data_IF_947474206447
#
_entry.id   IF_947474206447
#
_cell.length_a   1.000
_cell.length_b   1.000
_cell.length_c   1.000
_cell.angle_alpha   90.00
_cell.angle_beta   90.00
_cell.angle_gamma   90.00
#
_symmetry.space_group_name_H-M   'P 1'
#
loop_
_entity.id
_entity.type
_entity.pdbx_description
1 polymer ?
#
# COMPACT_ATOMS: atom_id res chain seq x y z
N UNK A 1 -63.07 3.99 3.19
CA UNK A 1 -61.13 5.02 2.67
C UNK A 1 -60.48 5.10 3.96
N UNK A 2 -59.81 3.95 4.35
CA UNK A 2 -59.04 4.04 5.13
C UNK A 2 -57.90 5.15 5.33
N UNK A 3 -58.04 6.31 5.37
CA UNK A 3 -56.60 6.84 5.39
C UNK A 3 -55.41 6.26 6.09
N UNK A 4 -54.33 5.88 5.56
CA UNK A 4 -53.07 5.19 5.41
C UNK A 4 -52.56 6.99 6.47
N UNK A 5 -51.99 6.47 7.91
CA UNK A 5 -51.32 8.11 8.37
C UNK A 5 -49.82 7.34 8.39
N UNK A 6 -49.02 7.78 7.09
CA UNK A 6 -47.59 7.55 7.32
C UNK A 6 -47.24 8.35 8.33
N UNK A 7 -46.72 7.60 9.67
CA UNK A 7 -46.08 8.58 10.76
C UNK A 7 -44.63 8.64 10.83
N UNK A 8 -44.41 9.75 10.19
CA UNK A 8 -43.00 10.50 10.19
C UNK A 8 -42.82 10.69 11.82
N UNK A 9 -41.55 9.70 12.15
CA UNK A 9 -40.79 9.90 13.79
C UNK A 9 -40.75 11.35 14.00
N UNK A 10 -40.60 11.58 14.68
CA UNK A 10 -40.26 13.26 14.88
C UNK A 10 -38.54 12.82 14.97
N UNK A 11 -37.62 14.14 14.52
CA UNK A 11 -36.40 14.30 13.92
C UNK A 11 -35.62 14.09 15.58
N UNK A 12 -36.10 13.95 16.91
CA UNK A 12 -35.92 14.15 18.16
C UNK A 12 -35.44 12.30 18.28
N UNK A 13 -37.02 11.80 18.15
CA UNK A 13 -37.16 9.91 18.14
C UNK A 13 -36.52 9.76 17.22
N UNK A 14 -35.90 10.22 16.39
CA UNK A 14 -34.70 9.11 15.42
C UNK A 14 -33.45 9.17 16.12
N UNK A 15 -32.89 10.49 16.52
CA UNK A 15 -31.78 10.72 17.16
C UNK A 15 -31.47 9.85 18.40
N UNK A 16 -32.56 9.99 19.13
CA UNK A 16 -32.84 8.89 20.78
C UNK A 16 -32.44 7.20 20.00
N UNK A 17 -33.32 7.24 18.93
CA UNK A 17 -33.14 5.74 18.41
C UNK A 17 -31.56 5.42 18.28
N UNK A 18 -31.16 6.61 17.08
CA UNK A 18 -29.57 6.43 17.05
C UNK A 18 -28.67 6.14 18.04
N UNK A 19 -28.63 6.54 19.01
CA UNK A 19 -28.32 6.92 20.62
C UNK A 19 -28.42 6.12 21.21
N UNK A 20 -29.36 5.72 21.16
CA UNK A 20 -29.31 4.23 21.52
C UNK A 20 -29.61 2.69 21.08
N UNK A 21 -29.26 2.98 19.57
CA UNK A 21 -28.68 1.98 18.75
C UNK A 21 -27.04 2.19 18.62
N UNK A 22 -26.54 3.25 19.14
CA UNK A 22 -25.15 3.19 19.21
C UNK A 22 -24.32 3.20 20.38
N UNK A 23 -25.28 3.06 22.03
CA UNK A 23 -25.14 2.56 22.93
C UNK A 23 -25.43 1.07 22.90
N UNK A 24 -26.50 0.51 22.72
CA UNK A 24 -26.11 -0.91 22.20
C UNK A 24 -25.34 -1.62 21.78
N UNK A 25 -24.54 -1.03 20.46
CA UNK A 25 -23.48 -1.36 19.64
C UNK A 25 -22.26 -1.25 20.49
N UNK A 26 -21.87 -0.07 21.25
CA UNK A 26 -20.87 -0.10 22.05
C UNK A 26 -21.00 -1.25 22.98
N UNK A 27 -21.91 -1.44 23.70
CA UNK A 27 -21.39 -2.57 24.21
C UNK A 27 -21.85 -4.09 24.03
N UNK A 28 -21.88 -4.59 22.99
CA UNK A 28 -21.48 -5.50 22.33
C UNK A 28 -20.52 -5.38 21.79
N UNK A 29 -19.24 -4.73 21.78
CA UNK A 29 -18.08 -4.88 20.77
C UNK A 29 -17.19 -4.93 22.58
N UNK A 30 -16.10 -5.70 22.80
CA UNK A 30 -15.32 -5.66 23.35
C UNK A 30 -14.67 -4.81 24.04
N UNK A 31 -15.03 -3.54 24.85
CA UNK A 31 -13.93 -2.55 25.45
C UNK A 31 -12.36 -3.13 25.46
N UNK A 32 -12.03 -4.13 25.43
CA UNK A 32 -10.86 -4.43 26.36
C UNK A 32 -9.73 -4.33 25.00
N UNK A 33 -10.07 -3.98 23.55
CA UNK A 33 -9.06 -4.41 22.49
C UNK A 33 -8.41 -2.72 22.55
N UNK A 34 -6.83 -3.05 22.49
CA UNK A 34 -6.11 -2.16 22.60
C UNK A 34 -6.29 -1.16 20.96
N UNK A 35 -6.53 0.21 21.14
CA UNK A 35 -6.53 0.88 20.08
C UNK A 35 -5.28 1.94 20.01
N UNK A 36 -4.32 1.83 19.02
CA UNK A 36 -3.20 2.58 18.72
C UNK A 36 -4.02 3.68 17.84
N UNK A 37 -2.84 4.40 18.47
CA UNK A 37 -3.54 5.96 17.26
C UNK A 37 -2.20 6.80 17.08
N UNK A 38 -2.63 7.40 16.14
CA UNK A 38 -1.55 8.70 15.93
C UNK A 38 -2.35 10.14 15.30
N UNK A 39 -2.00 11.15 15.95
CA UNK A 39 -2.26 12.68 14.96
C UNK A 39 -1.07 13.21 14.64
N UNK A 40 -1.24 13.45 13.43
CA UNK A 40 -0.04 14.07 11.92
C UNK A 40 -0.76 15.56 12.31
N UNK A 41 0.01 16.54 12.98
CA UNK A 41 0.29 18.38 12.88
C UNK A 41 0.47 18.67 11.23
N UNK A 42 -0.46 18.86 10.28
CA UNK A 42 0.01 18.69 8.89
C UNK A 42 0.19 20.22 8.20
N UNK A 43 -0.44 20.90 8.62
CA UNK A 43 -0.08 22.31 8.84
C UNK A 43 0.78 23.25 9.79
N UNK A 44 1.01 22.60 11.19
CA UNK A 44 1.58 23.54 12.25
C UNK A 44 3.03 23.06 12.46
N UNK A 45 3.36 21.62 12.17
CA UNK A 45 4.42 21.12 11.78
C UNK A 45 5.01 20.46 10.70
N UNK A 46 5.87 20.70 10.24
CA UNK A 46 6.54 20.44 8.88
C UNK A 46 7.43 19.26 9.14
N UNK A 47 7.84 19.33 10.40
CA UNK A 47 9.13 18.43 10.16
C UNK A 47 8.40 17.07 10.72
N UNK A 48 8.90 15.78 9.65
CA UNK A 48 8.57 14.45 9.67
C UNK A 48 8.75 14.12 10.87
N UNK A 49 10.10 13.81 11.61
CA UNK A 49 10.36 13.41 13.19
C UNK A 49 9.21 14.27 14.65
N UNK A 50 8.92 15.02 14.72
CA UNK A 50 8.48 15.48 14.92
C UNK A 50 6.53 15.60 14.86
N UNK A 51 6.12 16.09 14.04
CA UNK A 51 5.05 16.18 13.77
C UNK A 51 3.82 14.99 13.96
N UNK A 52 4.27 14.01 14.14
CA UNK A 52 3.29 12.82 14.90
C UNK A 52 3.50 12.56 15.94
N UNK A 53 2.18 12.76 16.71
CA UNK A 53 2.15 12.43 18.17
C UNK A 53 1.17 11.17 17.92
N UNK A 54 1.73 10.40 19.00
CA UNK A 54 1.15 8.60 19.44
C UNK A 54 -0.31 9.26 20.41
N UNK A 55 -0.99 7.96 20.25
CA UNK A 55 -1.98 8.41 21.11
C UNK A 55 -3.00 7.21 21.22
N UNK A 56 -3.77 6.80 22.15
CA UNK A 56 -4.38 5.65 22.93
C UNK A 56 -3.55 4.60 23.24
N UNK A 57 -3.64 3.04 22.88
CA UNK A 57 -2.66 2.21 23.56
C UNK A 57 -1.03 2.73 23.55
N UNK A 58 -0.86 3.19 22.25
CA UNK A 58 0.81 3.58 22.05
C UNK A 58 1.33 5.04 22.48
N UNK A 59 0.67 5.57 23.21
CA UNK A 59 0.82 7.01 23.77
C UNK A 59 2.33 7.03 24.16
N UNK A 60 3.15 6.02 24.66
CA UNK A 60 3.76 6.15 25.70
C UNK A 60 4.76 4.87 25.01
N UNK A 61 4.50 4.66 23.88
CA UNK A 61 5.24 3.53 22.94
C UNK A 61 6.76 4.23 22.61
N UNK A 62 8.07 3.19 22.50
CA UNK A 62 9.16 3.86 21.56
C UNK A 62 9.02 3.42 20.39
N UNK A 63 9.15 3.86 19.43
CA UNK A 63 8.66 4.23 17.76
C UNK A 63 9.88 3.14 17.38
N UNK A 64 9.93 2.63 16.12
CA UNK A 64 10.45 1.78 15.87
C UNK A 64 11.84 2.16 14.98
N UNK A 65 12.56 2.30 14.92
CA UNK A 65 14.05 2.57 13.93
C UNK A 65 15.02 1.39 13.18
N UNK A 66 15.29 1.95 12.21
CA UNK A 66 16.51 1.03 11.17
C UNK A 66 17.60 1.35 11.29
N UNK A 67 18.78 0.69 11.88
CA UNK A 67 20.10 0.47 11.72
C UNK A 67 20.47 0.48 10.62
N UNK A 68 20.74 1.35 9.74
CA UNK A 68 20.97 1.71 8.03
C UNK A 68 22.34 0.55 7.68
N UNK A 69 23.10 0.57 8.68
CA UNK A 69 24.70 0.20 8.88
C UNK A 69 24.21 -1.09 8.48
N UNK A 70 23.48 -1.77 9.97
CA UNK A 70 23.79 -3.05 10.21
C UNK A 70 22.02 -3.86 9.32
N UNK A 71 21.57 -3.08 8.63
CA UNK A 71 20.06 -3.36 8.30
C UNK A 71 18.78 -4.28 9.09
N UNK A 72 19.15 -3.59 10.58
CA UNK A 72 18.20 -4.24 11.42
C UNK A 72 17.43 -3.62 11.73
N UNK A 73 15.79 -4.08 12.09
CA UNK A 73 15.25 -3.16 12.69
C UNK A 73 14.73 -3.60 14.43
N UNK A 74 15.03 -2.32 14.52
CA UNK A 74 14.78 -1.81 16.57
C UNK A 74 13.52 -1.89 16.53
N UNK A 75 12.17 -3.14 17.14
CA UNK A 75 11.28 -2.88 16.75
C UNK A 75 10.49 -1.83 17.91
N UNK A 76 11.48 -1.51 18.77
CA UNK A 76 10.66 -0.38 20.02
C UNK A 76 9.98 -1.40 20.93
N UNK A 77 8.77 -0.32 21.19
CA UNK A 77 7.81 -0.98 21.62
C UNK A 77 6.66 -2.36 21.44
N UNK A 78 6.67 -2.02 19.93
CA UNK A 78 5.92 -2.42 18.71
C UNK A 78 6.55 -4.19 19.01
N UNK A 79 7.34 -4.39 19.17
CA UNK A 79 7.71 -6.30 19.11
C UNK A 79 6.91 -7.01 19.39
N UNK A 80 5.55 -6.92 20.33
CA UNK A 80 4.88 -7.43 20.51
C UNK A 80 3.54 -7.27 20.17
N UNK A 81 2.78 -6.20 19.17
CA UNK A 81 1.57 -6.69 18.22
C UNK A 81 1.74 -7.14 17.84
N UNK A 82 0.39 -8.29 18.60
CA UNK A 82 0.09 -9.39 17.40
C UNK A 82 -0.25 -9.30 16.31
N UNK A 83 -0.63 -8.19 15.19
CA UNK A 83 -0.87 -7.58 14.25
C UNK A 83 0.70 -7.93 13.41
N UNK A 84 1.39 -7.24 14.00
CA UNK A 84 2.76 -7.13 12.97
C UNK A 84 3.86 -8.33 12.88
N UNK A 85 3.12 -9.06 14.57
CA UNK A 85 3.67 -10.39 14.69
C UNK A 85 2.93 -11.52 13.09
N UNK A 86 2.01 -11.29 13.04
CA UNK A 86 0.91 -11.93 12.34
C UNK A 86 1.78 -11.97 10.44
N UNK A 87 2.67 -10.94 10.53
CA UNK A 87 2.97 -10.58 8.95
C UNK A 87 4.08 -11.29 8.89
N UNK A 88 3.87 -12.88 7.86
CA UNK A 88 5.12 -13.64 7.75
C UNK A 88 4.89 -13.78 6.18
N UNK A 89 5.97 -14.39 5.83
CA UNK A 89 6.11 -14.80 4.32
C UNK A 89 6.05 -16.00 4.24
N UNK A 90 5.38 -16.35 2.87
CA UNK A 90 4.65 -17.43 2.73
C UNK A 90 4.95 -17.87 0.81
N UNK A 91 4.55 -18.90 0.80
CA UNK A 91 4.20 -19.80 -0.65
C UNK A 91 2.83 -19.84 -0.66
N UNK A 92 2.08 -19.38 -1.52
CA UNK A 92 0.80 -19.78 -1.97
C UNK A 92 0.50 -20.49 -3.14
N UNK A 93 -0.46 -21.01 -3.43
CA UNK A 93 -1.13 -20.99 -4.77
C UNK A 93 -1.30 -19.95 -5.57
N UNK A 94 -1.73 -20.12 -6.66
CA UNK A 94 -2.66 -18.99 -8.24
C UNK A 94 -3.57 -18.60 -7.19
N UNK A 95 -4.35 -18.83 -6.99
CA UNK A 95 -5.69 -18.93 -6.03
C UNK A 95 -5.27 -17.89 -4.60
N UNK A 96 -4.04 -17.96 -3.70
CA UNK A 96 -3.77 -17.11 -2.51
C UNK A 96 -4.02 -18.34 -1.53
N UNK A 97 -4.60 -19.26 -2.48
CA UNK A 97 -4.21 -20.55 -0.67
C UNK A 97 -2.71 -20.59 -0.41
N UNK A 98 -2.58 -20.49 1.14
CA UNK A 98 -1.25 -20.84 1.62
C UNK A 98 -0.92 -22.07 1.27
N UNK A 99 0.33 -22.57 0.81
CA UNK A 99 0.80 -23.99 0.64
C UNK A 99 2.08 -23.97 1.75
N UNK A 100 2.41 -23.30 2.13
CA UNK A 100 4.00 -23.46 3.39
C UNK A 100 4.15 -21.75 3.64
N UNK A 101 4.44 -21.94 4.67
CA UNK A 101 5.57 -20.85 5.89
C UNK A 101 6.80 -20.74 5.14
N UNK A 102 7.26 -19.39 4.80
CA UNK A 102 8.99 -19.00 4.56
C UNK A 102 9.36 -19.05 5.95
N UNK A 103 10.83 -19.70 5.94
CA UNK A 103 11.45 -18.99 7.19
C UNK A 103 11.68 -17.21 7.39
N UNK A 104 11.31 -16.67 8.09
CA UNK A 104 11.43 -14.87 7.84
C UNK A 104 12.58 -14.85 7.72
N UNK A 105 13.48 -14.82 8.46
CA UNK A 105 14.80 -15.03 8.14
C UNK A 105 15.64 -15.59 7.10
N UNK A 106 15.67 -16.29 6.15
CA UNK A 106 16.00 -17.10 5.23
C UNK A 106 14.88 -17.76 4.43
N UNK A 107 14.26 -16.65 3.27
CA UNK A 107 13.35 -17.39 2.27
C UNK A 107 13.69 -18.64 1.54
N UNK A 108 15.09 -18.97 1.47
CA UNK A 108 15.30 -19.81 0.62
C UNK A 108 15.01 -21.05 1.52
N UNK A 109 14.40 -20.84 2.63
CA UNK A 109 13.91 -21.96 3.56
C UNK A 109 12.47 -21.87 3.67
N UNK A 110 11.89 -23.06 4.32
CA UNK A 110 10.38 -22.97 4.91
C UNK A 110 10.84 -23.01 6.06
N UNK A 111 9.68 -22.49 6.97
CA UNK A 111 9.84 -22.25 8.22
C UNK A 111 10.54 -23.72 9.32
N UNK A 112 9.92 -25.08 8.34
CA UNK A 112 10.65 -26.27 9.27
C UNK A 112 12.04 -26.17 8.71
N UNK A 113 12.55 -25.26 8.10
CA UNK A 113 14.31 -25.50 7.64
C UNK A 113 14.18 -25.93 6.43
N UNK A 114 13.72 -26.99 5.94
CA UNK A 114 14.02 -27.35 4.47
C UNK A 114 13.99 -26.68 3.41
N UNK A 115 14.42 -26.74 1.58
CA UNK A 115 14.72 -25.89 0.92
C UNK A 115 13.40 -25.40 0.78
N UNK A 116 12.97 -24.33 0.24
CA UNK A 116 11.77 -23.38 -0.44
C UNK A 116 11.30 -23.53 -1.90
N UNK A 117 10.50 -22.69 -2.05
CA UNK A 117 10.59 -22.74 -3.70
C UNK A 117 10.60 -21.21 -4.15
N UNK A 118 10.95 -20.39 -3.31
CA UNK A 118 10.89 -19.00 -3.52
C UNK A 118 11.54 -18.42 -4.91
N UNK A 119 12.74 -19.57 -5.15
CA UNK A 119 13.37 -18.60 -6.62
C UNK A 119 12.82 -20.05 -7.73
N UNK A 120 11.92 -20.66 -7.57
CA UNK A 120 11.45 -21.99 -8.36
C UNK A 120 10.44 -21.44 -9.08
N UNK A 121 10.75 -20.64 -10.47
CA UNK A 121 10.17 -20.69 -11.84
C UNK A 121 8.86 -21.54 -11.70
N UNK A 122 9.54 -22.90 -11.50
CA UNK A 122 8.35 -23.78 -11.73
C UNK A 122 7.17 -24.26 -11.03
N UNK A 123 7.37 -23.41 -9.59
CA UNK A 123 6.42 -23.30 -8.79
C UNK A 123 5.03 -22.62 -9.15
N UNK A 124 3.83 -23.61 -8.72
CA UNK A 124 2.71 -23.01 -9.02
C UNK A 124 1.57 -22.24 -8.38
N UNK A 125 1.88 -21.34 -7.89
CA UNK A 125 2.22 -20.16 -7.21
C UNK A 125 3.33 -18.80 -7.23
N UNK A 126 3.23 -18.05 -5.95
CA UNK A 126 3.70 -16.67 -5.55
C UNK A 126 4.35 -16.75 -4.54
N UNK A 127 5.66 -15.88 -3.85
CA UNK A 127 5.74 -15.78 -3.16
C UNK A 127 5.39 -14.49 -2.80
N UNK A 128 4.46 -14.28 -1.20
CA UNK A 128 3.86 -13.39 -0.95
C UNK A 128 3.97 -13.34 0.48
N UNK A 129 3.55 -12.29 1.68
CA UNK A 129 3.62 -11.71 2.29
C UNK A 129 2.73 -11.43 3.09
N UNK A 130 1.74 -12.35 4.30
CA UNK A 130 0.33 -12.34 4.80
C UNK A 130 0.36 -10.80 5.63
N UNK A 131 -0.44 -10.18 5.13
CA UNK A 131 -1.46 -8.83 5.41
C UNK A 131 -2.44 -9.00 6.54
N UNK A 132 -2.63 -9.30 7.51
CA UNK A 132 -3.74 -9.71 8.49
C UNK A 132 -5.05 -8.82 8.85
N UNK A 133 -6.34 -8.79 8.60
CA UNK A 133 -7.37 -7.40 8.52
C UNK A 133 -7.05 -6.51 9.77
N UNK A 134 -6.74 -5.45 9.58
CA UNK A 134 -6.85 -4.66 10.75
C UNK A 134 -7.92 -3.53 10.48
N UNK A 135 -8.92 -2.90 11.39
CA UNK A 135 -9.53 -1.84 11.32
C UNK A 135 -8.68 -0.74 11.64
N UNK A 136 -9.56 0.50 10.73
CA UNK A 136 -8.98 1.72 10.62
C UNK A 136 -9.75 2.75 11.15
N UNK A 137 -9.88 3.31 11.68
CA UNK A 137 -10.25 5.07 12.00
C UNK A 137 -9.74 6.54 11.41
N UNK A 138 -10.23 7.05 10.40
CA UNK A 138 -9.17 8.27 9.98
C UNK A 138 -10.34 10.09 9.63
N UNK A 139 -9.71 10.08 10.18
CA UNK A 139 -10.36 11.85 9.98
C UNK A 139 -9.41 12.84 10.47
N UNK A 140 -10.06 14.25 9.73
CA UNK A 140 -9.85 15.26 10.31
C UNK A 140 -10.35 16.71 10.87
N UNK A 141 -9.29 17.11 12.23
CA UNK A 141 -10.12 18.51 12.85
C UNK A 141 -8.79 19.62 12.50
N UNK A 142 -9.31 20.17 11.45
CA UNK A 142 -8.70 21.38 11.83
C UNK A 142 -7.70 20.47 10.02
N UNK A 143 -6.49 21.12 10.39
CA UNK A 143 -5.30 20.83 9.77
C UNK A 143 -4.65 19.43 10.13
N UNK A 144 -5.20 19.21 11.40
CA UNK A 144 -4.66 17.71 12.19
C UNK A 144 -5.74 16.17 11.53
N UNK A 145 -4.43 15.35 11.03
CA UNK A 145 -5.39 14.66 10.58
C UNK A 145 -4.97 13.30 11.53
N UNK A 146 -6.28 12.80 12.19
CA UNK A 146 -6.54 11.90 13.10
C UNK A 146 -6.48 9.99 12.75
N UNK A 147 -5.51 9.32 12.92
CA UNK A 147 -5.96 7.86 12.42
C UNK A 147 -5.63 6.87 13.22
N UNK A 148 -6.35 6.20 13.70
CA UNK A 148 -6.40 5.15 14.70
C UNK A 148 -6.26 3.52 14.27
N UNK A 149 -5.94 2.97 14.79
CA UNK A 149 -5.79 1.21 14.37
C UNK A 149 -6.03 0.01 16.08
N UNK A 150 -7.17 -0.67 15.00
CA UNK A 150 -7.61 -1.76 16.05
C UNK A 150 -7.45 -3.30 15.60
N UNK A 151 -7.50 -4.00 15.99
CA UNK A 151 -7.16 -5.64 15.51
C UNK A 151 -9.02 -6.11 15.77
N UNK A 152 -10.10 -5.06 15.79
CA UNK A 152 -11.73 -5.38 16.20
C UNK A 152 -12.44 -3.98 15.67
N UNK A 153 -13.34 -4.38 15.18
CA UNK A 153 -14.27 -3.16 14.84
C UNK A 153 -14.82 -3.35 16.57
N UNK A 154 -14.16 -1.45 16.81
CA UNK A 154 -14.28 -1.38 17.94
C UNK A 154 -15.76 0.04 17.97
N UNK A 155 -16.17 0.69 17.17
CA UNK A 155 -17.32 1.29 16.60
C UNK A 155 -17.65 1.16 15.24
N UNK A 156 -18.70 1.77 14.54
CA UNK A 156 -19.02 1.71 13.24
C UNK A 156 -17.75 2.75 12.51
N UNK A 157 -17.57 3.34 12.87
CA UNK A 157 -16.23 4.62 12.48
C UNK A 157 -15.21 3.55 12.18
N UNK A 158 -14.64 2.49 12.56
CA UNK A 158 -13.48 1.59 12.19
C UNK A 158 -13.80 0.93 11.06
N UNK A 159 -13.06 0.95 9.76
CA UNK A 159 -13.56 0.18 8.53
C UNK A 159 -12.01 -0.56 8.28
N UNK A 160 -12.71 -1.61 7.27
CA UNK A 160 -11.12 -2.73 7.63
C UNK A 160 -10.75 -2.27 6.24
N UNK A 161 -9.93 -1.22 6.06
CA UNK A 161 -9.44 -0.09 5.11
C UNK A 161 -9.09 -1.14 4.23
N UNK A 162 -8.73 -1.42 3.07
CA UNK A 162 -8.04 -2.60 2.21
C UNK A 162 -8.20 -3.87 1.64
N UNK A 163 -9.30 -4.14 3.11
CA UNK A 163 -9.68 -5.69 3.51
C UNK A 163 -11.17 -5.73 2.93
N UNK A 164 -12.14 -5.04 1.96
CA UNK A 164 -13.26 -4.84 1.56
C UNK A 164 -12.91 -5.44 0.43
N UNK A 165 -12.88 -6.21 -0.71
CA UNK A 165 -13.21 -6.84 -1.83
C UNK A 165 -14.45 -6.46 -2.79
N UNK A 166 -14.82 -6.15 -3.25
CA UNK A 166 -16.22 -6.27 -4.09
C UNK A 166 -17.36 -6.52 -3.11
N UNK A 167 -17.42 -5.87 -1.75
CA UNK A 167 -18.20 -6.28 -0.93
C UNK A 167 -17.94 -6.99 0.18
N UNK A 168 -16.82 -7.78 -0.07
CA UNK A 168 -16.57 -8.96 0.71
C UNK A 168 -15.56 -8.79 1.27
N UNK A 169 -15.21 -8.88 2.76
CA UNK A 169 -14.61 -8.20 3.27
C UNK A 169 -13.55 -10.05 3.83
N UNK A 170 -12.37 -9.41 3.77
CA UNK A 170 -11.65 -10.37 3.71
C UNK A 170 -10.36 -10.47 5.26
N UNK A 171 -10.40 -11.68 5.42
CA UNK A 171 -9.35 -12.06 6.88
C UNK A 171 -7.75 -11.72 6.69
N UNK A 172 -7.55 -11.79 5.70
CA UNK A 172 -6.07 -11.53 5.23
C UNK A 172 -5.70 -10.95 3.66
N UNK A 173 -4.60 -10.12 3.53
CA UNK A 173 -4.30 -10.06 2.14
C UNK A 173 -2.69 -10.30 1.87
N UNK A 174 -2.80 -11.13 0.68
CA UNK A 174 -1.12 -11.15 0.26
C UNK A 174 -0.97 -10.45 -0.42
N UNK A 175 0.42 -9.86 0.23
CA UNK A 175 1.42 -8.83 -0.63
C UNK A 175 2.59 -9.35 -1.31
N UNK A 176 2.67 -9.00 -2.60
CA UNK A 176 4.18 -9.22 -3.19
C UNK A 176 5.22 -9.01 -2.48
N UNK A 177 5.92 -10.31 -2.08
CA UNK A 177 7.08 -10.15 -1.77
C UNK A 177 8.17 -9.40 -2.80
N UNK A 178 8.12 -9.64 -3.99
CA UNK A 178 8.99 -9.61 -4.77
C UNK A 178 7.90 -8.33 -6.00
N UNK A 179 9.10 -7.83 -7.05
CA UNK A 179 8.31 -6.94 -7.76
C UNK A 179 7.69 -7.45 -9.14
N UNK A 180 6.93 -7.61 -9.48
CA UNK A 180 5.79 -7.88 -10.78
C UNK A 180 7.10 -8.57 -11.89
N UNK A 181 6.74 -10.22 -12.22
CA UNK A 181 7.63 -10.22 -13.35
C UNK A 181 6.17 -11.19 -14.03
N UNK A 182 6.41 -11.49 -15.50
CA UNK A 182 5.16 -12.38 -15.75
C UNK A 182 6.42 -13.41 -16.82
N UNK A 183 5.38 -14.35 -16.89
CA UNK A 183 5.97 -15.79 -16.68
C UNK A 183 5.69 -16.04 -18.61
N UNK A 184 6.36 -17.38 -18.91
CA UNK A 184 5.82 -17.80 -20.13
C UNK A 184 4.45 -18.15 -20.60
N UNK A 185 3.45 -18.29 -19.33
CA UNK A 185 2.01 -18.58 -20.02
C UNK A 185 1.58 -16.82 -19.85
N UNK A 186 2.03 -15.92 -19.51
CA UNK A 186 1.77 -14.56 -19.37
C UNK A 186 1.15 -14.01 -18.55
N UNK A 187 1.50 -14.48 -16.95
CA UNK A 187 0.89 -14.84 -15.64
C UNK A 187 1.66 -13.51 -15.05
N UNK A 188 1.20 -12.88 -14.18
CA UNK A 188 1.88 -11.94 -12.90
C UNK A 188 2.49 -13.04 -12.23
N UNK A 189 3.81 -12.81 -11.78
CA UNK A 189 4.82 -13.53 -10.80
C UNK A 189 4.63 -12.49 -9.34
N UNK A 190 5.11 -13.24 -8.47
CA UNK A 190 5.86 -12.70 -7.53
C UNK A 190 7.03 -13.54 -6.73
N UNK A 191 8.06 -13.99 -7.66
CA UNK A 191 8.55 -14.76 -7.09
C UNK A 191 10.41 -14.44 -7.34
N UNK A 192 11.17 -14.78 -6.65
CA UNK A 192 12.97 -14.29 -6.77
C UNK A 192 13.36 -14.80 -7.69
N UNK A 193 14.28 -14.27 -8.57
CA UNK A 193 15.43 -14.91 -9.50
C UNK A 193 14.91 -14.45 -10.76
N UNK A 194 13.20 -13.57 -10.88
CA UNK A 194 12.70 -13.68 -12.40
C UNK A 194 13.09 -11.82 -12.38
N UNK A 195 13.25 -11.33 -13.92
CA UNK A 195 13.09 -10.31 -13.71
C UNK A 195 11.74 -9.24 -13.54
N UNK A 196 12.43 -8.00 -12.87
CA UNK A 196 11.40 -6.93 -12.42
C UNK A 196 10.62 -6.70 -13.53
N UNK A 197 11.18 -6.46 -14.50
CA UNK A 197 10.12 -5.48 -15.56
C UNK A 197 9.21 -6.12 -16.13
N UNK A 198 7.89 -5.33 -16.89
CA UNK A 198 6.68 -6.27 -17.10
C UNK A 198 6.83 -5.48 -18.64
N UNK A 199 7.60 -6.56 -19.62
CA UNK A 199 7.78 -6.55 -20.96
C UNK A 199 6.57 -7.65 -21.03
N UNK A 200 6.50 -7.76 -22.63
CA UNK A 200 5.12 -8.67 -22.93
C UNK A 200 6.41 -10.44 -23.00
N UNK A 201 7.56 -10.59 -22.71
CA UNK A 201 8.49 -10.76 -23.06
C UNK A 201 9.54 -11.46 -21.62
N UNK A 202 9.22 -10.52 -21.06
CA UNK A 202 9.70 -10.78 -19.35
C UNK A 202 11.15 -10.20 -19.66
N UNK A 203 11.48 -9.82 -20.89
CA UNK A 203 13.30 -9.76 -20.68
C UNK A 203 13.65 -8.13 -20.37
N UNK A 204 14.79 -8.19 -20.28
CA UNK A 204 15.46 -6.84 -19.91
C UNK A 204 15.23 -5.83 -21.10
N UNK A 205 15.02 -5.92 -22.11
CA UNK A 205 15.13 -4.92 -22.87
C UNK A 205 14.62 -3.41 -22.60
N UNK A 206 15.09 -2.54 -22.77
CA UNK A 206 14.44 -1.33 -22.28
C UNK A 206 13.13 -1.16 -23.43
N UNK A 207 11.89 -0.27 -22.94
CA UNK A 207 10.93 0.31 -23.69
C UNK A 207 11.26 1.02 -24.95
N UNK A 208 12.45 1.28 -25.50
CA UNK A 208 12.93 2.12 -26.49
C UNK A 208 12.44 0.73 -27.50
N UNK A 209 12.05 -0.18 -27.37
CA UNK A 209 12.03 -1.49 -28.10
C UNK A 209 10.53 -1.38 -28.67
N UNK A 210 9.57 -1.00 -27.75
CA UNK A 210 7.98 -1.24 -27.91
C UNK A 210 7.48 -2.31 -27.01
N UNK A 211 8.08 -3.39 -26.51
CA UNK A 211 7.37 -4.10 -25.74
C UNK A 211 6.65 -3.78 -24.48
N UNK A 212 7.26 -2.48 -23.81
CA UNK A 212 6.02 -2.30 -22.39
C UNK A 212 4.82 -2.53 -22.74
N UNK A 213 4.22 -2.88 -21.85
CA UNK A 213 3.37 -3.14 -21.41
C UNK A 213 2.34 -2.24 -20.55
N UNK A 214 0.80 -1.79 -21.02
CA UNK A 214 -0.09 -0.85 -20.51
C UNK A 214 -0.33 -1.49 -19.62
N UNK A 215 -1.55 -0.19 -18.81
CA UNK A 215 -2.22 -1.13 -17.47
C UNK A 215 -3.36 -2.00 -17.62
N UNK A 216 -4.05 -2.23 -18.84
CA UNK A 216 -4.90 -3.14 -19.48
C UNK A 216 -4.36 -4.64 -19.83
N UNK A 217 -3.09 -4.90 -20.12
CA UNK A 217 -1.96 -5.91 -20.41
C UNK A 217 -1.71 -6.39 -18.85
N UNK A 218 -1.66 -5.15 -17.86
CA UNK A 218 -0.70 -5.68 -17.31
C UNK A 218 -2.01 -5.97 -16.03
N UNK A 219 -3.67 -5.80 -16.33
CA UNK A 219 -4.61 -6.22 -15.75
C UNK A 219 -4.75 -7.33 -16.09
N UNK A 220 -4.64 -7.90 -17.04
CA UNK A 220 -4.91 -9.44 -18.14
C UNK A 220 -3.63 -10.34 -17.33
N UNK A 221 -2.40 -10.11 -17.03
CA UNK A 221 -1.34 -10.73 -16.50
C UNK A 221 -1.94 -11.08 -15.16
N UNK A 222 -2.62 -10.44 -14.49
CA UNK A 222 -2.83 -10.46 -13.33
C UNK A 222 -3.77 -11.34 -13.33
N UNK A 223 -4.77 -10.86 -13.43
CA UNK A 223 -6.49 -11.71 -14.02
C UNK A 223 -5.81 -13.57 -14.57
N UNK A 224 -4.69 -13.46 -15.46
CA UNK A 224 -4.24 -14.94 -15.73
C UNK A 224 -3.90 -15.76 -14.99
N UNK A 225 -3.29 -14.90 -13.60
CA UNK A 225 -2.87 -15.63 -12.53
C UNK A 225 -3.79 -15.80 -11.60
N UNK A 226 -4.43 -14.89 -11.03
CA UNK A 226 -6.07 -15.78 -10.65
C UNK A 226 -6.89 -14.85 -10.68
N UNK A 227 -8.26 -15.20 -10.97
CA UNK A 227 -9.39 -14.30 -11.48
C UNK A 227 -9.80 -13.81 -10.37
N UNK A 228 -9.29 -13.43 -9.18
CA UNK A 228 -9.67 -12.91 -8.34
C UNK A 228 -8.06 -11.26 -7.63
N UNK A 229 -7.12 -12.18 -8.57
CA UNK A 229 -5.82 -11.13 -8.87
C UNK A 229 -6.40 -9.70 -8.94
N UNK A 230 -5.57 -8.70 -7.96
CA UNK A 230 -5.49 -7.40 -8.25
C UNK A 230 -4.28 -7.00 -8.50
N UNK A 231 -4.15 -5.50 -8.35
CA UNK A 231 -3.22 -4.74 -8.65
C UNK A 231 -2.40 -4.33 -6.94
N UNK A 232 -1.29 -4.52 -6.75
CA UNK A 232 -1.20 -3.97 -5.78
C UNK A 232 -0.86 -2.82 -5.48
N UNK A 233 -2.04 -2.07 -4.67
CA UNK A 233 -2.27 -0.79 -5.05
C UNK A 233 -3.59 -0.34 -3.82
N UNK A 234 -4.19 0.81 -4.21
CA UNK A 234 -5.62 1.48 -3.41
C UNK A 234 -5.49 1.42 -1.63
N UNK A 235 -6.33 1.22 -1.50
CA UNK A 235 -6.61 1.03 0.24
C UNK A 235 -6.06 0.61 1.01
N UNK A 236 -5.36 -0.84 0.52
CA UNK A 236 -4.88 -1.16 1.50
C UNK A 236 -2.83 -0.39 1.28
N UNK A 237 -2.68 -0.14 0.53
CA UNK A 237 -1.58 0.42 0.22
C UNK A 237 -1.14 1.74 1.26
N UNK A 238 -1.94 2.52 0.85
CA UNK A 238 -2.53 3.47 2.20
C UNK A 238 -2.27 3.49 3.86
N UNK A 239 -3.16 2.15 3.98
CA UNK A 239 -3.19 1.81 5.65
C UNK A 239 -2.16 1.33 5.50
N UNK A 240 -1.31 0.73 4.80
CA UNK A 240 -0.26 0.15 5.19
C UNK A 240 0.95 0.88 5.23
N UNK A 241 1.03 2.46 4.67
CA UNK A 241 1.61 3.51 4.58
C UNK A 241 1.36 3.88 5.92
N UNK A 242 -0.02 4.34 6.56
CA UNK A 242 -0.22 4.80 7.77
C UNK A 242 0.20 4.04 9.13
N UNK A 243 0.12 2.68 8.74
CA UNK A 243 0.87 2.11 9.60
C UNK A 243 2.58 2.29 9.90
N UNK A 244 3.60 2.64 9.02
CA UNK A 244 4.98 2.88 8.85
C UNK A 244 4.57 4.30 9.48
N UNK A 245 4.04 5.15 9.31
CA UNK A 245 4.15 6.02 9.71
C UNK A 245 3.59 5.93 11.46
N UNK A 246 3.01 5.22 11.63
CA UNK A 246 2.72 5.18 13.02
C UNK A 246 3.28 4.39 14.32
N UNK A 247 4.75 3.04 13.16
CA UNK A 247 5.70 2.28 13.61
C UNK A 247 6.61 3.03 13.75
N UNK A 248 7.27 3.82 12.98
CA UNK A 248 8.40 4.88 13.02
C UNK A 248 8.29 6.32 13.90
N UNK A 249 6.98 6.69 14.13
CA UNK A 249 6.51 7.99 14.36
C UNK A 249 7.38 9.12 13.28
N UNK A 250 6.95 8.82 12.28
CA UNK A 250 7.74 9.44 11.23
C UNK A 250 6.95 9.66 9.80
N UNK A 251 6.88 10.69 9.20
CA UNK A 251 6.16 10.79 8.03
C UNK A 251 7.37 10.60 6.94
N UNK A 252 8.47 10.55 7.00
CA UNK A 252 9.42 10.26 6.24
C UNK A 252 9.84 8.34 6.36
N UNK A 253 9.56 8.36 5.22
CA UNK A 253 9.73 6.96 4.82
C UNK A 253 10.90 6.38 4.35
N UNK A 254 11.85 6.98 3.54
CA UNK A 254 12.98 6.73 3.39
C UNK A 254 14.39 7.24 4.27
N UNK A 255 14.23 8.50 5.36
CA UNK A 255 14.64 7.84 6.42
C UNK A 255 14.15 6.97 7.24
N UNK A 256 12.73 6.27 7.69
CA UNK A 256 12.97 5.49 8.31
C UNK A 256 12.91 4.01 8.16
N UNK A 257 13.09 3.57 6.87
CA UNK A 257 13.13 2.23 6.26
C UNK A 257 14.08 2.20 5.52
N UNK A 258 15.17 3.41 4.70
CA UNK A 258 16.34 3.29 3.73
C UNK A 258 15.59 3.77 2.59
N UNK A 259 16.65 4.66 1.77
CA UNK A 259 16.53 4.77 0.07
C UNK A 259 16.13 3.92 -0.77
N UNK A 260 16.50 2.54 -0.45
CA UNK A 260 16.28 1.24 -1.20
C UNK A 260 16.99 1.75 -2.62
N UNK A 261 16.28 1.80 -3.73
CA UNK A 261 17.33 1.91 -5.48
C UNK A 261 16.48 3.06 -5.99
N UNK A 262 16.42 4.26 -5.44
CA UNK A 262 15.83 5.39 -4.96
C UNK A 262 16.45 6.13 -6.49
N UNK A 263 18.04 6.00 -6.19
CA UNK A 263 18.98 6.73 -6.94
C UNK A 263 19.98 5.43 -7.50
N UNK A 264 19.65 4.53 -8.12
CA UNK A 264 20.29 3.68 -8.70
C UNK A 264 20.33 3.16 -9.98
N UNK A 265 19.82 4.19 -11.00
CA UNK A 265 19.95 4.27 -12.30
C UNK A 265 20.61 4.68 -12.90
N UNK A 266 21.28 3.25 -14.22
CA UNK A 266 22.20 3.99 -15.17
C UNK A 266 21.79 4.17 -16.30
N UNK A 267 22.63 5.06 -17.03
CA UNK A 267 22.02 5.24 -18.90
C UNK A 267 22.18 3.90 -19.46
N UNK A 268 22.78 3.04 -18.98
CA UNK A 268 23.04 2.25 -19.75
C UNK A 268 22.13 0.90 -20.08
N UNK A 269 21.38 0.96 -21.20
CA UNK A 269 20.57 0.06 -21.67
C UNK A 269 20.22 -1.44 -20.83
N UNK A 270 21.61 -1.90 -21.52
CA UNK A 270 21.94 -3.56 -20.67
C UNK A 270 22.13 -3.17 -19.08
N UNK A 271 22.41 -2.22 -18.63
CA UNK A 271 22.26 -1.97 -17.16
C UNK A 271 20.87 -1.36 -16.65
N UNK A 272 19.59 -1.27 -17.12
CA UNK A 272 19.14 -0.64 -16.67
C UNK A 272 18.25 -1.36 -15.65
N UNK A 273 17.84 -0.75 -14.47
CA UNK A 273 17.34 -1.28 -13.08
C UNK A 273 16.61 -1.92 -13.19
N UNK A 274 15.16 -0.99 -13.95
CA UNK A 274 13.36 -1.84 -14.17
C UNK A 274 13.63 -3.16 -14.93
N UNK A 275 14.94 -3.34 -14.86
CA UNK A 275 15.09 -5.17 -15.68
C UNK A 275 16.07 -5.67 -14.76
N UNK A 276 15.94 -5.68 -13.33
CA UNK A 276 16.93 -6.40 -12.72
C UNK A 276 16.49 -7.01 -12.33
N UNK A 277 16.89 -8.78 -11.94
CA UNK A 277 16.82 -9.71 -11.64
C UNK A 277 16.17 -9.85 -10.09
N UNK A 278 14.74 -10.17 -9.46
CA UNK A 278 14.28 -9.86 -8.45
C UNK A 278 15.26 -10.75 -6.93
N UNK A 279 15.87 -10.03 -5.94
CA UNK A 279 16.90 -10.57 -4.97
C UNK A 279 16.18 -10.84 -3.74
N UNK A 280 16.54 -11.96 -3.07
CA UNK A 280 16.38 -12.57 -2.38
C UNK A 280 16.96 -11.22 -0.95
N UNK A 281 16.10 -10.61 0.00
CA UNK A 281 17.14 -9.41 0.20
C UNK A 281 17.32 -10.18 2.15
N UNK A 282 18.12 -9.66 2.64
CA UNK A 282 18.36 -10.38 4.23
C UNK A 282 17.55 -10.54 5.01
N UNK A 283 17.54 -11.04 6.20
CA UNK A 283 16.92 -11.46 6.92
C UNK A 283 15.80 -10.47 7.73
N UNK A 284 14.48 -11.02 7.89
CA UNK A 284 13.57 -10.03 9.00
C UNK A 284 12.42 -9.78 8.21
N UNK A 285 11.50 -9.28 8.88
CA UNK A 285 10.32 -8.54 7.81
C UNK A 285 10.71 -7.51 7.59
N UNK A 286 11.49 -6.81 8.06
CA UNK A 286 12.36 -5.17 7.97
C UNK A 286 13.77 -5.14 6.66
N UNK A 287 14.02 -4.57 6.32
CA UNK A 287 15.73 -4.65 5.48
C UNK A 287 15.72 -3.12 5.25
N UNK A 288 16.83 -2.34 5.89
CA UNK A 288 16.81 -0.68 5.02
C UNK A 288 18.36 -0.86 4.99
N UNK A 289 18.66 0.33 3.66
CA UNK A 289 19.83 0.60 3.37
C UNK A 289 20.34 1.57 2.64
N UNK A 290 20.79 2.52 3.18
CA UNK A 290 20.84 4.41 2.55
C UNK A 290 21.58 3.60 1.10
N UNK A 291 22.54 3.21 0.75
CA UNK A 291 22.81 3.10 -0.71
C UNK A 291 22.61 3.14 -1.57
N UNK A 292 21.44 3.45 -2.05
CA UNK A 292 20.40 3.79 -2.79
C UNK A 292 20.32 2.82 -3.90
N UNK A 293 20.91 1.48 -3.86
CA UNK A 293 21.44 0.59 -4.90
C UNK A 293 20.67 -0.77 -4.14
N UNK A 294 20.27 -0.94 -3.08
CA UNK A 294 19.64 -2.21 -2.18
C UNK A 294 17.76 -2.28 -2.38
N UNK A 295 17.52 -3.98 -2.36
CA UNK A 295 16.70 -3.99 -2.23
C UNK A 295 16.16 -3.85 -0.96
N UNK A 296 15.47 -2.73 -0.51
CA UNK A 296 14.68 -2.71 0.88
C UNK A 296 13.63 -3.57 0.87
N UNK A 297 13.41 -3.66 1.90
CA UNK A 297 11.58 -4.39 2.19
C UNK A 297 10.73 -3.80 3.62
N UNK A 298 9.75 -3.96 3.59
CA UNK A 298 8.66 -3.33 4.81
C UNK A 298 7.67 -4.63 4.39
N UNK A 299 7.67 -5.01 6.03
CA UNK A 299 6.38 -6.24 6.25
C UNK A 299 6.97 -6.99 4.57
N UNK A 300 7.94 -8.00 4.68
CA UNK A 300 8.57 -8.75 3.83
C UNK A 300 8.58 -8.56 2.16
N UNK A 301 8.16 -7.15 1.65
CA UNK A 301 7.83 -6.94 0.83
C UNK A 301 8.78 -5.84 -0.25
N UNK A 302 9.90 -6.52 -1.05
CA UNK A 302 10.44 -5.39 -1.70
C UNK A 302 9.92 -4.43 -2.36
N UNK A 303 8.43 -4.61 -2.84
CA UNK A 303 7.52 -3.48 -3.51
C UNK A 303 7.35 -2.33 -2.46
N UNK A 304 7.52 -2.28 -1.05
CA UNK A 304 6.98 -1.13 -0.66
C UNK A 304 7.84 -0.34 -0.39
N UNK A 305 9.53 -1.39 0.09
CA UNK A 305 10.99 -0.63 0.34
C UNK A 305 11.42 0.11 -0.72
N UNK A 306 11.46 -0.78 -1.50
CA UNK A 306 12.90 -0.43 -2.77
C UNK A 306 12.55 0.62 -3.69
N UNK A 307 11.78 1.34 -4.26
CA UNK A 307 11.22 2.20 -5.00
C UNK A 307 12.14 2.28 -6.16
N UNK A 308 12.18 0.62 -6.85
CA UNK A 308 13.04 0.22 -8.00
C UNK A 308 12.08 0.80 -9.61
N UNK A 309 10.61 0.45 -9.54
CA UNK A 309 9.86 0.91 -10.19
C UNK A 309 8.54 1.64 -10.39
N UNK A 310 8.11 2.71 -10.52
CA UNK A 310 6.51 3.05 -10.06
C UNK A 310 5.31 1.60 -9.89
N UNK A 311 4.27 1.40 -9.11
CA UNK A 311 3.32 0.75 -9.44
C UNK A 311 2.04 1.24 -9.59
N UNK A 312 1.65 0.27 -10.66
CA UNK A 312 0.26 1.26 -11.00
C UNK A 312 -0.76 0.85 -9.89
N UNK A 313 -1.45 2.16 -9.44
CA UNK A 313 -2.46 1.71 -8.45
C UNK A 313 -3.75 2.27 -9.51
N UNK A 314 -4.65 1.54 -10.55
CA UNK A 314 -5.85 1.81 -11.40
C UNK A 314 -6.81 2.12 -10.29
N UNK A 315 -6.94 1.97 -9.28
CA UNK A 315 -7.63 2.34 -8.13
C UNK A 315 -7.80 4.04 -7.50
N UNK A 316 -7.08 4.80 -8.09
CA UNK A 316 -6.80 6.22 -7.82
C UNK A 316 -6.76 6.61 -9.72
N UNK A 317 -7.75 7.24 -9.91
CA UNK A 317 -7.77 8.25 -11.58
C UNK A 317 -7.79 9.34 -11.51
N UNK A 318 -6.95 10.26 -11.48
CA UNK A 318 -7.36 11.45 -11.68
C UNK A 318 -8.14 11.92 -12.82
N UNK A 319 -9.31 12.73 -13.11
CA UNK A 319 -9.73 13.17 -14.30
C UNK A 319 -9.45 14.63 -14.37
N UNK A 320 -8.58 15.18 -15.23
CA UNK A 320 -8.62 16.79 -15.23
C UNK A 320 -8.11 17.20 -14.17
N UNK A 321 -7.49 16.43 -13.22
CA UNK A 321 -6.73 16.78 -11.73
C UNK A 321 -7.87 16.36 -11.10
N UNK A 322 -9.26 16.07 -10.83
CA UNK A 322 -10.07 15.58 -9.89
C UNK A 322 -9.59 13.91 -9.62
N UNK A 323 -9.71 14.06 -8.53
CA UNK A 323 -9.38 12.41 -7.97
C UNK A 323 -10.26 11.86 -7.60
N UNK A 324 -10.65 10.48 -8.10
CA UNK A 324 -11.65 9.79 -7.95
C UNK A 324 -10.67 8.35 -7.49
N UNK A 325 -11.50 7.77 -6.68
CA UNK A 325 -10.90 6.49 -6.26
C UNK A 325 -12.12 5.49 -6.30
N UNK A 326 -11.45 3.93 -6.37
CA UNK A 326 -12.37 2.85 -5.95
C UNK A 326 -12.13 2.19 -4.48
N UNK A 327 -13.26 1.78 -3.58
CA UNK A 327 -12.98 1.73 -2.41
C UNK A 327 -13.18 0.01 -2.07
N UNK A 328 -13.36 -0.71 -3.04
CA UNK A 328 -13.51 -1.81 -3.18
C UNK A 328 -12.88 -2.95 -3.85
N UNK A 329 -11.40 -2.31 -4.98
CA UNK A 329 -10.97 -2.75 -5.62
C UNK A 329 -11.63 -2.97 -7.29
N UNK A 330 -12.98 -2.29 -7.26
CA UNK A 330 -13.45 -2.15 -8.64
C UNK A 330 -12.67 -1.77 -10.18
N UNK A 331 -12.36 -2.07 -11.14
CA UNK A 331 -11.27 -1.60 -11.80
C UNK A 331 -11.95 -0.77 -13.09
N UNK A 332 -11.50 0.56 -12.78
CA UNK A 332 -12.15 1.32 -14.29
C UNK A 332 -11.11 2.27 -14.26
N UNK A 333 -10.53 2.63 -16.01
CA UNK A 333 -9.46 3.05 -15.40
C UNK A 333 -9.90 4.91 -16.43
N UNK A 334 -11.28 5.06 -16.42
CA UNK A 334 -11.74 6.32 -16.67
C UNK A 334 -12.53 6.78 -14.77
N UNK A 335 -12.13 6.34 -14.23
CA UNK A 335 -13.24 6.66 -13.01
C UNK A 335 -14.88 6.75 -12.49
N UNK A 336 -15.24 5.66 -14.03
CA UNK A 336 -16.61 5.84 -13.81
C UNK A 336 -17.24 4.65 -12.94
N UNK A 337 -17.85 4.74 -11.97
CA UNK A 337 -18.34 4.53 -11.04
C UNK A 337 -17.62 4.24 -9.31
N UNK A 338 -16.63 5.39 -9.76
CA UNK A 338 -15.81 5.75 -9.04
C UNK A 338 -16.09 6.66 -7.29
N UNK A 339 -15.93 6.59 -6.66
CA UNK A 339 -16.25 7.68 -5.39
C UNK A 339 -15.35 9.16 -6.17
N UNK A 340 -15.89 10.20 -6.05
CA UNK A 340 -15.60 11.21 -6.33
C UNK A 340 -15.35 11.83 -5.00
N UNK A 341 -14.31 12.02 -4.99
CA UNK A 341 -13.32 12.47 -3.87
C UNK A 341 -13.61 13.80 -3.09
N UNK A 342 -13.63 14.76 -4.14
CA UNK A 342 -13.63 15.99 -3.89
C UNK A 342 -12.16 16.76 -3.92
N UNK A 343 -10.92 15.90 -3.96
CA UNK A 343 -10.04 16.71 -4.03
C UNK A 343 -9.87 17.10 -5.41
N UNK A 344 -8.70 17.85 -5.81
CA UNK A 344 -8.28 18.65 -7.25
C UNK A 344 -7.48 19.10 -7.03
N UNK A 345 -6.47 18.29 -7.61
CA UNK A 345 -4.75 18.83 -7.93
C UNK A 345 -4.26 19.07 -9.44
N UNK A 346 -3.58 19.97 -9.26
CA UNK A 346 -3.52 20.54 -10.59
C UNK A 346 -2.37 20.80 -10.54
N UNK A 347 -0.89 20.79 -10.04
CA UNK A 347 0.48 21.15 -10.26
C UNK A 347 1.61 20.15 -8.87
N UNK A 348 2.45 19.72 -9.87
CA UNK A 348 3.26 18.86 -8.83
C UNK A 348 3.71 19.84 -7.75
N UNK A 349 3.83 18.72 -6.57
CA UNK A 349 3.79 19.60 -5.44
C UNK A 349 4.71 17.93 -4.79
N UNK A 350 5.09 18.59 -3.24
CA UNK A 350 5.63 17.81 -2.52
C UNK A 350 4.70 17.47 -1.21
N UNK A 351 3.99 16.50 -1.31
CA UNK A 351 3.07 16.19 0.17
C UNK A 351 3.56 16.49 1.54
N UNK A 352 2.87 17.96 2.04
CA UNK A 352 2.64 17.87 2.97
C UNK A 352 1.28 17.76 4.17
N UNK A 353 0.25 18.12 3.12
CA UNK A 353 -1.34 17.76 3.89
C UNK A 353 -1.93 16.69 2.90
N UNK A 354 -2.52 16.05 3.79
CA UNK A 354 -3.33 14.99 2.62
C UNK A 354 -4.97 14.87 3.14
N UNK A 355 -5.88 14.78 1.76
CA UNK A 355 -7.21 14.82 1.69
C UNK A 355 -7.63 13.10 2.02
N UNK A 356 -8.61 13.17 3.63
CA UNK A 356 -9.15 11.88 3.65
C UNK A 356 -10.00 11.41 3.06
N UNK A 357 -10.43 10.22 2.65
CA UNK A 357 -11.04 9.69 1.88
C UNK A 357 -11.68 8.19 2.70
N UNK A 358 -12.99 8.31 3.36
CA UNK A 358 -13.59 7.51 4.11
C UNK A 358 -13.70 6.07 3.13
N UNK A 359 -13.32 4.93 3.42
CA UNK A 359 -12.78 3.43 2.96
C UNK A 359 -11.99 3.45 2.34
N UNK A 360 -11.30 4.29 1.91
CA UNK A 360 -9.86 4.66 0.77
C UNK A 360 -8.35 5.00 1.39
N UNK A 361 -8.27 6.16 2.46
CA UNK A 361 -7.71 6.40 3.22
C UNK A 361 -6.94 8.00 2.95
N UNK A 362 -5.88 8.24 3.13
CA UNK A 362 -5.14 9.52 2.70
C UNK A 362 -5.14 9.82 1.09
N UNK A 363 -5.05 10.58 0.35
CA UNK A 363 -4.11 11.08 -0.65
C UNK A 363 -3.92 12.37 -1.08
N UNK A 364 -3.31 12.93 -1.59
CA UNK A 364 -2.20 13.85 -1.87
C UNK A 364 -3.06 15.35 -1.96
N UNK A 365 -3.15 16.51 -1.50
CA UNK A 365 -3.53 17.27 -1.63
C UNK A 365 -2.49 18.53 -1.11
N UNK A 366 -3.51 19.45 -2.46
CA UNK A 366 -2.61 20.74 -2.48
C UNK A 366 -2.03 21.72 -1.67
N UNK A 367 -3.39 22.06 -0.11
CA UNK A 367 -3.39 23.02 0.84
C UNK A 367 -2.03 23.40 1.59
N UNK A 368 -1.06 22.81 1.64
CA UNK A 368 0.26 22.66 1.99
C UNK A 368 1.24 22.48 1.38
N UNK A 369 2.18 22.86 0.46
CA UNK A 369 3.24 22.02 0.06
C UNK A 369 4.64 21.74 1.18
N UNK A 370 4.80 20.78 0.83
CA UNK A 370 6.39 20.35 1.56
C UNK A 370 7.79 20.60 0.49
N UNK A 371 8.78 20.14 1.04
CA UNK A 371 9.85 19.44 0.33
C UNK A 371 10.58 18.58 0.35
N UNK A 372 11.43 17.57 -0.18
CA UNK A 372 12.18 16.65 -0.06
C UNK A 372 12.77 16.51 1.51
N UNK A 373 12.59 17.42 2.27
CA UNK A 373 13.06 17.19 4.01
C UNK A 373 11.64 17.33 4.86
N UNK A 374 10.55 18.20 4.11
CA UNK A 374 9.04 18.34 5.32
C UNK A 374 8.25 17.82 4.75
N UNK A 375 7.28 17.82 5.52
CA UNK A 375 6.06 17.19 4.88
C UNK A 375 5.90 15.83 5.10
N UNK A 376 5.61 15.13 4.24
CA UNK A 376 5.89 13.65 3.74
C UNK A 376 6.81 13.23 3.19
N UNK A 377 7.49 14.45 3.04
CA UNK A 377 8.92 14.39 2.26
C UNK A 377 8.87 13.73 0.63
N UNK A 378 7.51 12.93 0.42
CA UNK A 378 7.11 12.40 -0.98
C UNK A 378 6.63 13.56 -1.79
N UNK A 379 6.63 13.35 -3.28
CA UNK A 379 6.57 14.30 -4.35
C UNK A 379 5.31 13.54 -4.81
N UNK A 380 4.64 14.18 -5.81
CA UNK A 380 3.10 14.25 -6.49
C UNK A 380 3.05 14.79 -7.64
N UNK A 381 3.26 13.99 -8.57
CA UNK A 381 3.73 14.46 -10.19
C UNK A 381 2.08 15.02 -10.54
N UNK A 382 1.81 15.28 -11.20
CA UNK A 382 0.17 15.77 -12.50
C UNK A 382 0.34 16.71 -13.48
N UNK A 383 -0.46 16.02 -14.60
CA UNK A 383 -1.23 16.28 -15.51
C UNK A 383 -2.52 16.42 -15.16
N UNK A 384 -2.86 17.74 -14.82
CA UNK A 384 -4.31 18.25 -14.89
C UNK A 384 -5.22 18.04 -16.34
N UNK A 385 -4.51 17.65 -17.42
CA UNK A 385 -5.23 18.19 -18.48
C UNK A 385 -5.64 16.65 -19.01
N UNK A 386 -5.00 15.94 -18.39
CA UNK A 386 -5.55 14.14 -19.31
C UNK A 386 -6.44 13.09 -17.90
N UNK A 387 -6.78 12.18 -18.04
CA UNK A 387 -7.51 11.05 -17.62
C UNK A 387 -6.23 9.91 -17.27
N UNK A 388 -5.47 10.43 -16.09
CA UNK A 388 -4.50 9.77 -15.21
C UNK A 388 -4.64 8.47 -14.50
N UNK A 389 -4.05 7.52 -14.56
CA UNK A 389 -4.19 6.09 -14.07
C UNK A 389 -2.79 6.57 -12.84
N UNK A 390 -3.53 6.54 -11.62
CA UNK A 390 -2.02 6.81 -10.56
C UNK A 390 -1.49 5.82 -10.89
N UNK A 391 0.29 5.96 -10.29
CA UNK A 391 1.46 5.13 -10.55
C UNK A 391 1.65 5.60 -8.40
N UNK A 392 2.42 4.81 -7.89
CA UNK A 392 2.84 4.84 -7.00
C UNK A 392 4.64 4.61 -6.34
N UNK A 393 4.94 5.05 -5.53
CA UNK A 393 5.99 4.42 -4.71
C UNK A 393 7.71 5.42 -5.15
N UNK A 394 7.15 5.94 -6.87
CA UNK A 394 8.88 6.14 -7.59
C UNK A 394 9.34 5.02 -7.68
N UNK A 395 10.43 5.80 -8.48
CA UNK A 395 11.48 4.80 -9.44
C UNK A 395 12.87 5.35 -9.22
N UNK A 396 13.89 4.04 -9.86
CA UNK A 396 15.34 4.80 -9.23
C UNK A 396 15.80 5.77 -10.04
N UNK A 397 15.13 6.50 -10.67
CA UNK A 397 15.26 8.26 -10.92
C UNK A 397 15.04 9.11 -10.33
N UNK A 398 14.24 8.90 -9.38
CA UNK A 398 13.51 9.90 -8.79
C UNK A 398 14.13 10.74 -7.21
N UNK A 399 15.27 9.67 -6.68
CA UNK A 399 15.67 9.77 -5.19
C UNK A 399 14.99 10.57 -4.41
N UNK A 400 15.22 11.14 -3.62
CA UNK A 400 14.35 11.70 -2.67
C UNK A 400 12.73 12.63 -2.82
N UNK A 401 12.45 12.07 -4.25
CA UNK A 401 11.08 12.60 -4.35
C UNK A 401 10.48 11.30 -4.19
N UNK A 402 10.81 9.95 -3.86
CA UNK A 402 10.01 8.53 -4.13
C UNK A 402 9.68 8.45 -2.07
N UNK A 403 8.84 7.72 -2.39
CA UNK A 403 8.51 7.17 -0.83
C UNK A 403 6.82 6.67 -1.10
N UNK A 404 6.32 6.34 0.36
CA UNK A 404 5.41 5.40 0.64
C UNK A 404 3.71 6.58 0.28
N UNK A 405 4.03 7.81 -0.07
CA UNK A 405 3.43 8.92 -0.48
C UNK A 405 3.38 9.36 -1.85
N UNK A 406 4.60 9.01 -2.61
CA UNK A 406 4.97 9.44 -3.72
C UNK A 406 3.73 8.88 -5.18
N UNK A 407 3.44 9.65 -5.88
CA UNK A 407 2.21 9.46 -6.61
C UNK A 407 2.90 9.95 -8.11
N UNK A 408 2.36 9.76 -9.36
CA UNK A 408 2.40 9.86 -10.20
C UNK A 408 1.03 10.17 -10.78
N UNK A 409 0.37 11.17 -11.32
CA UNK A 409 -0.80 11.27 -11.74
C UNK A 409 -0.73 12.13 -13.21
N UNK A 410 0.34 11.67 -13.70
CA UNK A 410 0.65 12.68 -15.25
C UNK A 410 0.31 11.56 -16.15
N UNK A 411 0.38 10.05 -16.01
CA UNK A 411 0.39 8.77 -16.74
C UNK A 411 -0.96 8.60 -17.38
N UNK A 412 -1.16 8.65 -18.39
CA UNK A 412 -2.73 7.46 -18.98
C UNK A 412 -2.71 6.32 -18.53
N UNK A 413 -3.60 5.38 -18.97
CA UNK A 413 -3.29 4.08 -18.74
C UNK A 413 -2.72 3.25 -19.49
N UNK A 414 -2.47 3.85 -20.85
CA UNK A 414 -1.89 3.34 -22.15
C UNK A 414 -0.61 3.64 -22.35
N UNK A 415 0.29 4.56 -21.22
CA UNK A 415 1.86 4.73 -20.78
C UNK A 415 2.43 3.50 -20.27
N UNK A 416 3.37 3.15 -20.97
CA UNK A 416 4.05 2.07 -20.97
C UNK A 416 5.65 2.30 -21.10
N UNK A 417 6.21 2.43 -20.11
CA UNK A 417 7.62 2.26 -19.58
C UNK A 417 8.09 1.65 -18.62
N UNK A 418 9.99 1.45 -18.93
CA UNK A 418 10.77 0.06 -18.46
C UNK A 418 10.16 0.42 -16.67
N UNK A 419 10.15 1.77 -16.36
CA UNK A 419 9.69 2.11 -15.23
C UNK A 419 8.05 1.90 -14.67
N UNK A 420 7.42 1.28 -15.45
CA UNK A 420 6.33 1.60 -14.92
C UNK A 420 5.77 -0.14 -14.59
N UNK A 421 5.61 -0.26 -13.63
CA UNK A 421 5.35 -2.20 -13.12
C UNK A 421 4.53 -1.85 -12.45
N UNK A 422 3.90 -3.19 -12.58
CA UNK A 422 3.32 -3.71 -11.37
C UNK A 422 3.26 -4.94 -10.35
N UNK A 423 2.68 -4.34 -9.70
CA UNK A 423 2.76 -6.23 -8.41
C UNK A 423 1.46 -6.68 -8.38
N UNK A 424 0.95 -7.96 -8.26
CA UNK A 424 -0.15 -8.94 -7.70
C UNK A 424 -0.51 -9.00 -6.14
N UNK A 425 -1.68 -8.49 -6.33
CA UNK A 425 -1.92 -8.56 -4.59
C UNK A 425 -2.90 -9.89 -4.59
N UNK A 426 -3.51 -10.46 -4.12
CA UNK A 426 -4.12 -11.56 -3.79
C UNK A 426 -5.03 -11.41 -2.54
N UNK A 427 -6.39 -11.57 -2.33
CA UNK A 427 -7.15 -11.72 -1.41
C UNK A 427 -7.48 -13.05 -1.10
N UNK A 428 -7.40 -13.23 0.40
CA UNK A 428 -7.48 -14.30 0.82
C UNK A 428 -8.71 -15.60 0.20
N UNK A 429 -8.38 -16.47 0.29
CA UNK A 429 -9.90 -16.98 -0.48
C UNK A 429 -11.08 -17.27 0.24
N UNK A 430 -12.06 -17.69 -0.77
CA UNK A 430 -13.40 -17.02 0.08
C UNK A 430 -13.26 -18.40 0.84
N UNK A 431 -13.69 -18.09 2.46
CA UNK A 431 -14.54 -19.16 3.43
C UNK A 431 -15.47 -19.85 2.30
N UNK A 432 -14.99 -21.49 2.79
CA UNK A 432 -15.78 -22.53 1.71
C UNK A 432 -17.29 -22.57 2.57
#
# INVERSE_FOLDING_TARGET
MTENKVFIAEQETLLEVKEQTEKLIRNLIPTDAPIYGMVIHEASDLNPATRVEYLGANKDFKPMSMNMATHAMDYGSWADWSWLKANVPVMCGWDGEIKYYLNPDDYTKKADGTASDVSNANFAGNAMAVIKKIYKKEYKVGSDRYVYFCERQVDPDFQPVGFNVKGKVRDYMLIPMFYGSIDGNGRMRSIAGQWSCLTASGSSSDNSSGTAIGTTEQNTAILKTSANGLFFGGPLTNTLADICVMLTRSTDSQSSFGSGMCSSYVEDKAQHYGTQINKVVGGGQFYGSDDNKSFNKIFHSAVLGSYMLWQRDPYMVAVNGRIKVSTDYTYNLSGDGYLDTGCNVTANHYNATMHVVKGFGAIPSEEIEGTSATGYCDHTWVNATITAVSLRFGDCHDGLLDGLWARALDNVAASAWWSCGASLLLPAPAAA
#
